data_IF_117553848945
#
_entry.id   IF_117553848945
#
_cell.length_a   1.000
_cell.length_b   1.000
_cell.length_c   1.000
_cell.angle_alpha   90.00
_cell.angle_beta   90.00
_cell.angle_gamma   90.00
#
_symmetry.space_group_name_H-M   'P 1'
#
loop_
_entity.id
_entity.type
_entity.pdbx_description
1 polymer ?
#
# COMPACT_ATOMS: atom_id res chain seq x y z
N UNK A 1 -2.04 -19.99 -17.24
CA UNK A 1 -3.43 -19.22 -16.23
C UNK A 1 -2.24 -18.27 -15.80
N UNK A 2 -2.51 -17.13 -15.34
CA UNK A 2 -1.97 -16.29 -14.22
C UNK A 2 -2.32 -16.42 -12.76
N UNK A 3 -1.17 -16.96 -12.33
CA UNK A 3 -1.40 -17.29 -10.85
C UNK A 3 -1.62 -15.56 -9.87
N UNK A 4 -2.37 -15.59 -9.47
CA UNK A 4 -2.60 -14.38 -8.38
C UNK A 4 -0.86 -13.99 -7.65
N UNK A 5 -0.29 -13.26 -7.36
CA UNK A 5 1.12 -13.10 -6.78
C UNK A 5 1.40 -11.53 -6.14
N UNK A 6 1.97 -11.80 -4.81
CA UNK A 6 2.74 -10.32 -4.63
C UNK A 6 4.43 -10.75 -4.98
N UNK A 7 5.02 -9.68 -4.52
CA UNK A 7 6.33 -9.92 -4.41
C UNK A 7 6.68 -9.00 -2.88
N UNK A 8 8.22 -9.39 -2.53
CA UNK A 8 8.71 -9.19 -1.09
C UNK A 8 8.54 -10.32 -0.10
N UNK A 9 8.69 -10.07 1.30
CA UNK A 9 8.72 -8.37 1.71
C UNK A 9 10.05 -7.93 1.63
N UNK A 10 11.37 -8.23 0.90
CA UNK A 10 12.27 -7.39 1.35
C UNK A 10 13.07 -7.38 -0.23
N UNK A 11 12.68 -7.67 -0.87
CA UNK A 11 12.70 -7.32 -2.83
C UNK A 11 12.00 -7.87 -3.35
N UNK A 12 11.71 -6.83 -4.57
CA UNK A 12 10.89 -6.68 -5.56
C UNK A 12 10.85 -8.16 -6.68
N UNK A 13 12.05 -8.82 -6.56
CA UNK A 13 11.91 -9.86 -6.93
C UNK A 13 11.84 -11.33 -6.38
N UNK A 14 11.24 -11.31 -5.07
CA UNK A 14 10.87 -12.38 -4.13
C UNK A 14 9.54 -12.31 -4.35
N UNK A 15 9.41 -13.32 -5.42
CA UNK A 15 7.96 -13.58 -5.23
C UNK A 15 7.19 -14.72 -4.31
N UNK A 16 6.04 -14.01 -4.22
CA UNK A 16 4.84 -14.97 -3.23
C UNK A 16 3.72 -15.02 -3.92
N UNK A 17 3.08 -16.66 -4.26
CA UNK A 17 2.05 -16.40 -4.21
C UNK A 17 0.79 -16.09 -2.83
N UNK A 18 -0.13 -15.14 -3.51
CA UNK A 18 -1.45 -14.87 -3.03
C UNK A 18 -1.88 -15.97 -1.91
N UNK A 19 -1.57 -16.94 -2.32
CA UNK A 19 -2.27 -17.84 -0.71
C UNK A 19 -1.17 -17.87 0.06
N UNK A 20 -0.04 -18.10 -0.04
CA UNK A 20 1.29 -17.56 0.64
C UNK A 20 1.67 -16.58 1.48
N UNK A 21 0.85 -15.77 1.52
CA UNK A 21 1.23 -14.13 1.65
C UNK A 21 1.00 -14.29 3.16
N UNK A 22 0.30 -15.11 3.90
CA UNK A 22 0.22 -15.22 4.97
C UNK A 22 1.57 -15.83 5.72
N UNK A 23 1.65 -16.91 5.69
CA UNK A 23 3.11 -17.50 5.69
C UNK A 23 4.27 -16.89 5.76
N UNK A 24 4.68 -16.52 4.26
CA UNK A 24 5.93 -15.03 4.09
C UNK A 24 5.58 -14.04 5.17
N UNK A 25 4.81 -13.52 5.33
CA UNK A 25 4.85 -12.53 6.17
C UNK A 25 5.29 -12.87 7.89
N UNK A 26 4.36 -13.98 8.00
CA UNK A 26 5.01 -14.83 9.60
C UNK A 26 6.38 -15.13 9.49
N UNK A 27 6.86 -15.93 8.23
CA UNK A 27 8.06 -16.37 8.28
C UNK A 27 9.15 -14.87 8.66
N UNK A 28 9.02 -14.15 8.10
CA UNK A 28 9.52 -12.84 8.07
C UNK A 28 9.65 -11.85 9.21
N UNK A 29 8.61 -11.76 9.44
CA UNK A 29 8.26 -11.05 10.64
C UNK A 29 9.07 -11.71 12.25
N UNK A 30 9.17 -13.38 12.20
CA UNK A 30 9.97 -13.97 13.01
C UNK A 30 11.42 -13.62 13.38
N UNK A 31 11.67 -13.64 11.74
CA UNK A 31 12.72 -13.24 11.15
C UNK A 31 14.06 -11.76 11.57
N UNK A 32 13.14 -11.04 11.61
CA UNK A 32 13.42 -9.87 11.65
C UNK A 32 13.18 -9.24 12.76
N UNK A 33 11.98 -9.49 13.67
CA UNK A 33 11.47 -8.97 15.07
C UNK A 33 12.33 -10.39 16.00
N UNK A 34 12.61 -10.87 15.90
CA UNK A 34 12.81 -12.54 16.81
C UNK A 34 11.52 -12.55 18.13
N UNK A 35 10.03 -12.15 17.78
CA UNK A 35 9.28 -12.35 18.51
C UNK A 35 8.60 -13.05 17.40
N UNK A 36 7.61 -14.25 18.65
CA UNK A 36 6.62 -14.85 18.03
C UNK A 36 5.13 -14.14 18.24
N UNK A 37 5.18 -13.45 19.30
CA UNK A 37 3.48 -12.96 19.36
C UNK A 37 4.24 -11.68 18.77
N UNK A 38 2.67 -10.88 18.07
CA UNK A 38 2.46 -9.41 17.54
C UNK A 38 2.40 -8.77 18.87
N UNK A 39 2.32 -7.53 18.55
CA UNK A 39 2.33 -6.26 19.15
C UNK A 39 1.32 -5.30 19.23
N UNK A 40 0.67 -4.95 19.63
CA UNK A 40 -0.31 -3.95 19.47
C UNK A 40 -0.24 -2.48 20.48
N UNK A 41 -0.34 -1.27 19.95
CA UNK A 41 -0.01 -0.01 20.48
C UNK A 41 -1.10 1.04 20.09
N UNK A 42 -1.85 1.69 21.41
CA UNK A 42 -2.31 2.88 20.80
C UNK A 42 -1.64 4.35 20.51
N UNK A 43 -2.49 4.57 19.58
CA UNK A 43 -2.32 6.06 18.81
C UNK A 43 -2.42 6.82 19.60
N UNK A 44 -1.83 7.96 20.16
CA UNK A 44 -2.56 8.94 20.82
C UNK A 44 -3.27 9.96 20.15
N UNK A 45 -4.09 10.57 21.15
CA UNK A 45 -5.33 11.70 19.82
C UNK A 45 -6.30 10.67 19.31
N UNK A 46 -6.58 9.57 18.96
CA UNK A 46 -7.31 8.48 18.58
C UNK A 46 -8.03 7.19 19.15
N UNK A 47 -9.00 6.87 18.26
CA UNK A 47 -9.56 5.61 19.13
C UNK A 47 -8.89 4.12 18.37
N UNK A 48 -8.62 4.46 17.70
CA UNK A 48 -7.84 3.13 17.31
C UNK A 48 -6.10 2.79 17.30
N UNK A 49 -5.99 1.51 17.57
CA UNK A 49 -4.47 0.65 17.98
C UNK A 49 -3.47 0.47 17.03
N UNK A 50 -2.23 0.63 17.00
CA UNK A 50 -1.77 -0.26 15.36
C UNK A 50 -0.92 -1.64 15.89
N UNK A 51 -1.17 -2.50 15.36
CA UNK A 51 -1.07 -3.50 15.36
C UNK A 51 0.25 -3.85 14.59
N UNK A 52 1.40 -4.88 14.83
CA UNK A 52 2.49 -5.28 14.08
C UNK A 52 1.60 -6.09 12.95
N UNK A 53 2.50 -5.76 11.52
CA UNK A 53 1.81 -6.15 10.10
C UNK A 53 0.65 -4.94 9.81
N UNK A 54 0.23 -4.03 10.68
CA UNK A 54 -0.01 -3.03 9.98
C UNK A 54 0.13 -2.40 8.80
N UNK A 55 -0.57 -2.64 7.70
CA UNK A 55 -0.41 -1.45 6.52
C UNK A 55 -0.29 0.19 6.85
N UNK A 56 0.63 0.67 6.84
CA UNK A 56 0.44 2.29 7.11
C UNK A 56 0.89 2.91 5.45
N UNK A 57 1.58 2.30 4.71
CA UNK A 57 1.37 3.46 3.43
C UNK A 57 0.93 1.83 1.99
N UNK A 58 -0.23 2.65 1.73
CA UNK A 58 -0.72 1.87 0.00
C UNK A 58 -1.14 2.50 -0.17
N UNK A 59 -0.14 2.66 -1.92
CA UNK A 59 0.87 3.56 -2.81
C UNK A 59 0.24 2.86 -4.30
N UNK A 60 -0.32 3.78 -5.13
CA UNK A 60 -0.70 2.77 -6.72
C UNK A 60 0.27 4.00 -7.31
N UNK A 61 1.17 3.10 -8.11
CA UNK A 61 2.50 4.10 -8.91
C UNK A 61 2.31 3.67 -9.95
N UNK A 62 3.18 4.48 -10.87
CA UNK A 62 3.24 4.99 -12.26
C UNK A 62 3.73 3.82 -13.31
N UNK A 63 4.45 2.84 -12.52
CA UNK A 63 5.46 1.89 -13.09
C UNK A 63 4.45 0.72 -14.22
N UNK A 64 2.94 0.81 -14.43
CA UNK A 64 2.53 -0.36 -15.28
C UNK A 64 1.01 0.67 -15.75
N UNK A 65 0.45 0.91 -14.73
CA UNK A 65 -0.87 1.75 -15.45
C UNK A 65 -0.57 2.87 -16.63
N UNK A 66 -0.11 3.22 -17.10
CA UNK A 66 -0.28 3.92 -18.70
C UNK A 66 0.00 2.96 -19.77
N UNK A 67 1.02 1.79 -19.67
CA UNK A 67 0.80 1.20 -20.78
C UNK A 67 -0.40 0.04 -20.66
N UNK A 68 -1.50 -0.39 -19.40
CA UNK A 68 -2.29 -1.44 -19.15
C UNK A 68 -3.47 -0.89 -18.60
N UNK A 69 -4.29 0.00 -19.15
CA UNK A 69 -5.32 0.39 -18.53
C UNK A 69 -6.21 -0.52 -17.85
N UNK A 70 -6.40 -1.25 -18.49
CA UNK A 70 -7.50 -2.31 -17.36
C UNK A 70 -7.06 -2.66 -16.24
N UNK A 71 -5.71 -2.65 -15.51
CA UNK A 71 -5.62 -2.61 -14.42
C UNK A 71 -5.99 -1.24 -13.29
N UNK A 72 -5.75 -0.44 -13.72
CA UNK A 72 -6.04 0.52 -13.30
C UNK A 72 -7.63 0.79 -12.80
N UNK A 73 -8.41 0.73 -14.23
CA UNK A 73 -9.95 0.37 -14.58
C UNK A 73 -10.62 -0.58 -13.13
N UNK A 74 -9.78 -1.88 -13.35
CA UNK A 74 -9.93 -3.16 -12.17
C UNK A 74 -10.06 -2.34 -11.04
N UNK A 75 -8.67 -1.39 -10.40
CA UNK A 75 -8.70 -0.89 -9.51
C UNK A 75 -9.49 -0.14 -8.72
N UNK A 76 -10.11 0.60 -10.24
CA UNK A 76 -11.45 2.15 -9.89
C UNK A 76 -12.63 0.69 -9.53
N UNK A 77 -13.23 -0.18 -10.26
CA UNK A 77 -14.24 -0.92 -10.30
C UNK A 77 -14.40 -1.70 -8.89
N UNK A 78 -13.22 -2.32 -8.13
CA UNK A 78 -12.80 -2.80 -7.15
C UNK A 78 -13.10 -1.93 -5.56
N UNK A 79 -12.75 -0.48 -5.94
CA UNK A 79 -13.33 0.48 -5.33
C UNK A 79 -14.38 0.80 -4.96
N UNK A 80 -15.02 1.17 -6.25
CA UNK A 80 -16.83 1.16 -6.32
C UNK A 80 -17.66 0.25 -5.68
N UNK A 81 -16.97 -0.72 -6.04
CA UNK A 81 -17.65 -2.41 -5.44
C UNK A 81 -17.42 -2.34 -3.63
N UNK A 82 -16.11 -1.90 -3.02
CA UNK A 82 -15.79 -1.78 -1.81
C UNK A 82 -16.91 -0.55 -0.89
N UNK A 83 -17.17 0.33 -1.64
CA UNK A 83 -17.96 1.55 -1.63
C UNK A 83 -19.17 1.19 -1.33
N UNK A 84 -19.74 0.82 -2.37
CA UNK A 84 -21.09 -0.08 -2.22
C UNK A 84 -21.56 -0.47 -1.09
N UNK A 85 -20.31 -1.87 -0.98
CA UNK A 85 -20.52 -2.56 0.68
C UNK A 85 -20.59 -1.80 2.34
N UNK A 86 -20.02 -0.37 1.69
CA UNK A 86 -19.38 0.28 3.54
C UNK A 86 -18.12 0.01 3.69
N UNK A 87 -17.27 -0.40 2.99
CA UNK A 87 -16.00 -0.71 3.09
C UNK A 87 -15.20 0.82 3.27
N UNK A 88 -14.08 0.89 3.93
CA UNK A 88 -13.50 2.22 4.10
C UNK A 88 -11.97 2.16 4.54
N UNK A 89 -11.20 3.04 3.89
CA UNK A 89 -9.55 2.51 4.01
C UNK A 89 -9.58 2.96 5.62
N UNK A 90 -8.64 1.97 6.57
CA UNK A 90 -8.38 2.34 7.83
C UNK A 90 -7.80 3.99 8.17
N UNK A 91 -8.05 4.42 9.20
CA UNK A 91 -7.48 5.64 9.08
C UNK A 91 -5.93 5.91 9.46
N UNK A 92 -4.86 5.09 9.75
CA UNK A 92 -3.94 4.90 9.81
C UNK A 92 -2.82 4.69 8.31
N UNK A 93 -4.09 4.23 7.13
CA UNK A 93 -3.27 4.11 6.35
C UNK A 93 -3.37 4.99 5.33
N UNK A 94 -1.81 6.02 4.97
CA UNK A 94 -1.58 6.76 4.24
C UNK A 94 -1.74 6.46 2.90
N UNK A 95 -2.67 6.42 2.01
CA UNK A 95 -2.98 5.91 0.66
C UNK A 95 -2.74 7.03 -0.50
N UNK A 96 -2.07 6.82 -1.24
CA UNK A 96 -1.56 8.04 -2.67
C UNK A 96 -2.26 7.11 -4.13
N UNK A 97 -2.25 8.19 -5.09
CA UNK A 97 -2.11 7.39 -6.39
C UNK A 97 -0.96 8.50 -7.32
N UNK A 98 -0.40 7.86 -7.94
CA UNK A 98 0.50 8.88 -8.63
C UNK A 98 1.01 8.28 -9.82
N UNK A 99 -0.13 8.37 -11.02
CA UNK A 99 -0.30 7.59 -12.26
C UNK A 99 1.25 7.91 -13.32
N UNK A 100 1.33 7.18 -14.13
CA UNK A 100 2.55 7.80 -14.98
C UNK A 100 2.49 8.86 -16.21
N UNK A 101 1.32 9.24 -15.76
CA UNK A 101 0.70 10.64 -17.40
C UNK A 101 -0.71 10.92 -17.01
N UNK A 102 -0.97 11.53 -17.64
CA UNK A 102 -2.38 13.01 -17.73
C UNK A 102 -3.03 11.89 -18.03
N UNK A 103 -2.63 10.76 -18.92
CA UNK A 103 -3.50 9.82 -19.68
C UNK A 103 -4.34 8.67 -19.31
N UNK A 104 -3.72 8.62 -17.93
CA UNK A 104 -4.03 7.58 -16.60
C UNK A 104 -5.21 8.63 -16.70
N UNK A 105 -5.38 9.62 -16.01
CA UNK A 105 -6.35 10.52 -14.93
C UNK A 105 -7.66 10.67 -15.93
N UNK A 106 -6.95 10.81 -17.33
CA UNK A 106 -8.23 11.12 -18.38
C UNK A 106 -8.92 10.07 -18.32
N UNK A 107 -8.93 8.71 -18.55
CA UNK A 107 -9.19 7.49 -18.74
C UNK A 107 -10.18 7.13 -17.31
N UNK A 108 -9.94 7.29 -16.35
CA UNK A 108 -10.41 7.25 -14.74
C UNK A 108 -10.97 8.47 -15.08
N UNK A 109 -11.24 9.91 -15.19
CA UNK A 109 -12.20 10.49 -15.11
C UNK A 109 -13.26 10.57 -16.71
N UNK A 110 -12.75 9.98 -17.57
CA UNK A 110 -13.59 9.45 -18.62
C UNK A 110 -14.92 8.31 -17.84
N UNK A 111 -14.38 7.41 -17.65
CA UNK A 111 -15.17 6.30 -16.84
C UNK A 111 -15.85 6.47 -15.59
N UNK A 112 -15.57 7.70 -14.97
CA UNK A 112 -16.26 8.06 -13.39
C UNK A 112 -15.53 7.34 -12.46
N UNK A 113 -14.66 6.68 -12.33
CA UNK A 113 -13.66 5.82 -11.40
C UNK A 113 -12.61 6.28 -10.30
N UNK A 114 -12.28 7.75 -10.96
CA UNK A 114 -11.77 8.68 -10.14
C UNK A 114 -12.17 8.69 -8.80
N UNK A 115 -13.56 8.88 -8.84
CA UNK A 115 -14.26 9.35 -7.33
C UNK A 115 -14.50 8.42 -6.09
N UNK A 116 -14.32 7.04 -6.98
CA UNK A 116 -14.35 6.05 -6.02
C UNK A 116 -12.97 5.67 -5.26
N UNK A 117 -11.77 6.16 -6.15
CA UNK A 117 -10.83 5.76 -5.67
C UNK A 117 -10.27 7.01 -4.87
N UNK A 118 -11.06 8.22 -4.31
CA UNK A 118 -10.82 9.54 -4.40
C UNK A 118 -11.32 9.03 -2.64
N UNK A 119 -12.38 8.72 -2.79
CA UNK A 119 -13.30 7.99 -1.96
C UNK A 119 -12.90 7.36 -1.37
N UNK A 120 -11.56 6.40 -1.32
CA UNK A 120 -11.32 5.38 -0.43
C UNK A 120 -9.41 6.31 -0.22
N UNK A 121 -9.42 7.44 -0.85
CA UNK A 121 -8.03 8.00 -0.44
C UNK A 121 -7.18 7.80 -1.11
N UNK A 122 -7.02 7.27 -2.39
CA UNK A 122 -6.44 7.51 -3.22
C UNK A 122 -6.19 8.31 -3.94
N UNK A 123 -6.20 9.50 -3.64
CA UNK A 123 -6.08 11.15 -3.95
C UNK A 123 -4.95 11.16 -5.39
N UNK A 124 -4.68 11.63 -6.18
CA UNK A 124 -3.79 11.98 -7.19
C UNK A 124 -2.86 13.16 -6.35
N UNK A 125 -1.86 12.53 -6.45
CA UNK A 125 -0.45 13.01 -5.36
C UNK A 125 0.44 14.22 -6.29
N UNK A 126 0.31 13.37 -7.76
CA UNK A 126 1.52 13.79 -8.42
C UNK A 126 1.83 12.61 -9.78
N UNK A 127 2.37 13.14 -10.91
CA UNK A 127 2.59 12.07 -11.89
C UNK A 127 3.69 11.25 -12.14
N UNK A 128 4.02 10.16 -12.45
CA UNK A 128 5.18 9.88 -12.40
C UNK A 128 6.16 9.40 -10.98
N UNK A 129 7.30 8.83 -10.99
CA UNK A 129 7.97 7.71 -9.92
C UNK A 129 7.96 8.55 -8.50
N UNK A 130 6.57 9.17 -7.78
CA UNK A 130 6.74 10.38 -6.84
C UNK A 130 6.60 9.32 -5.79
N UNK A 131 6.02 8.15 -5.51
CA UNK A 131 6.08 7.45 -3.91
C UNK A 131 6.93 6.16 -4.50
N UNK A 132 7.95 5.86 -5.44
CA UNK A 132 8.87 4.86 -5.33
C UNK A 132 10.22 5.67 -5.34
N UNK A 133 10.21 6.60 -4.97
CA UNK A 133 11.45 7.41 -4.89
C UNK A 133 11.36 7.48 -3.19
N UNK A 134 10.02 7.56 -2.36
CA UNK A 134 10.59 8.23 -0.98
C UNK A 134 9.33 9.39 -1.46
N UNK A 135 8.89 9.94 -1.59
CA UNK A 135 7.85 11.09 -1.94
C UNK A 135 6.67 11.03 -1.78
N UNK A 136 6.34 9.86 -0.63
CA UNK A 136 4.25 10.28 -0.83
C UNK A 136 4.24 10.97 0.70
N UNK A 137 5.72 11.35 1.20
CA UNK A 137 5.52 12.41 2.21
C UNK A 137 5.42 11.88 3.54
N UNK A 138 5.45 12.12 5.26
CA UNK A 138 5.78 11.67 6.04
C UNK A 138 4.10 11.25 6.36
N UNK A 139 3.99 9.88 7.44
CA UNK A 139 3.21 9.85 7.88
C UNK A 139 3.08 10.75 9.07
N UNK A 140 1.21 10.45 9.39
CA UNK A 140 0.76 11.63 10.09
C UNK A 140 2.13 11.70 11.45
N UNK A 141 2.14 12.48 11.99
CA UNK A 141 3.21 12.32 13.59
C UNK A 141 2.75 11.24 14.61
N UNK A 142 2.00 11.48 14.84
CA UNK A 142 1.00 10.29 15.83
C UNK A 142 0.94 8.48 15.56
N UNK A 143 0.92 8.66 14.05
CA UNK A 143 1.47 7.16 13.53
C UNK A 143 3.00 6.94 13.34
N UNK A 144 3.63 7.67 13.28
CA UNK A 144 5.28 7.58 13.28
C UNK A 144 5.75 7.35 14.23
N UNK A 145 5.06 8.31 15.49
CA UNK A 145 5.47 7.83 17.11
C UNK A 145 5.76 6.78 17.29
N UNK A 146 4.58 6.27 17.08
CA UNK A 146 3.33 4.92 17.62
C UNK A 146 4.20 3.94 16.91
N UNK A 147 5.22 3.96 15.88
CA UNK A 147 5.59 3.08 15.13
C UNK A 147 6.74 2.76 15.85
N UNK A 148 7.46 4.23 16.26
CA UNK A 148 8.88 4.00 16.44
C UNK A 148 8.98 4.08 18.27
N UNK A 149 7.92 4.55 18.80
CA UNK A 149 8.91 4.18 19.89
C UNK A 149 7.89 2.48 20.71
N UNK A 150 7.18 1.61 19.98
CA UNK A 150 6.18 0.68 19.97
C UNK A 150 7.23 -0.85 19.29
N UNK A 151 7.94 0.05 18.13
CA UNK A 151 8.95 -0.69 17.68
C UNK A 151 7.62 -1.67 17.12
N UNK A 152 7.02 -1.27 16.62
CA UNK A 152 5.92 -1.56 15.65
C UNK A 152 6.08 -2.23 14.02
N UNK A 153 5.81 -3.21 13.88
CA UNK A 153 6.50 -3.78 12.54
C UNK A 153 5.53 -3.56 11.29
N UNK A 154 5.87 -2.09 11.07
CA UNK A 154 5.06 -1.41 10.27
C UNK A 154 5.04 -2.22 8.90
N UNK A 155 4.17 -2.11 7.67
CA UNK A 155 4.45 -2.62 6.21
C UNK A 155 4.07 -1.48 5.26
N UNK A 156 4.24 -1.72 3.97
CA UNK A 156 4.37 -1.28 3.09
C UNK A 156 3.06 -1.68 2.20
N UNK A 157 2.35 -1.38 1.16
CA UNK A 157 2.17 -2.74 -0.07
C UNK A 157 1.77 -1.05 -1.56
N UNK A 158 2.89 -1.25 -2.04
CA UNK A 158 2.87 -0.32 -3.93
C UNK A 158 2.61 -0.82 -4.66
N UNK A 159 2.24 -0.65 -5.99
CA UNK A 159 2.35 -0.88 -7.29
C UNK A 159 3.60 -0.95 -8.14
N UNK A 160 4.52 -0.18 -7.61
CA UNK A 160 5.66 0.46 -8.67
C UNK A 160 6.74 -0.46 -7.66
N UNK A 161 7.83 -1.43 -8.63
CA UNK A 161 9.27 -2.30 -8.11
C UNK A 161 9.89 -1.79 -7.48
N UNK A 162 10.36 0.17 -8.04
CA UNK A 162 11.96 0.00 -7.92
C UNK A 162 12.21 0.62 -6.59
N UNK A 163 11.84 0.45 -5.28
CA UNK A 163 12.29 1.01 -4.50
C UNK A 163 12.32 0.37 -2.79
N UNK A 164 12.68 -0.68 -2.81
CA UNK A 164 12.17 -1.49 -1.57
C UNK A 164 13.51 -0.82 -1.00
N UNK A 165 14.10 -1.54 0.22
CA UNK A 165 15.01 -1.38 1.15
C UNK A 165 15.24 0.35 1.98
N UNK A 166 14.12 0.45 2.07
CA UNK A 166 14.24 2.11 3.32
C UNK A 166 13.74 3.01 2.13
N UNK A 167 13.58 3.01 1.29
CA UNK A 167 13.54 4.11 0.05
C UNK A 167 12.27 4.38 0.03
N UNK A 168 11.12 3.73 0.54
CA UNK A 168 9.50 4.28 0.69
C UNK A 168 9.71 5.38 2.09
N UNK A 169 9.79 3.96 2.82
CA UNK A 169 10.07 4.62 4.48
C UNK A 169 10.92 4.22 5.08
N UNK A 170 11.84 4.77 6.22
CA UNK A 170 12.66 4.29 6.83
C UNK A 170 11.49 3.13 8.10
N UNK A 171 10.40 3.74 8.38
CA UNK A 171 9.61 3.22 9.09
C UNK A 171 8.77 1.91 8.87
N UNK A 172 9.22 1.49 7.63
CA UNK A 172 8.51 0.23 7.00
C UNK A 172 9.01 -1.14 7.40
N UNK A 173 8.99 -2.28 7.85
CA UNK A 173 10.13 -3.15 7.85
C UNK A 173 9.62 -4.22 6.76
N UNK A 174 8.44 -3.92 6.09
CA UNK A 174 8.18 -5.13 5.14
C UNK A 174 7.56 -4.19 3.97
N UNK A 175 7.89 -4.51 2.65
CA UNK A 175 7.29 -3.82 1.47
C UNK A 175 6.64 -4.81 1.01
N UNK A 176 5.96 -4.91 -0.01
CA UNK A 176 4.97 -5.67 -0.75
C UNK A 176 4.75 -5.37 -2.18
N UNK A 177 4.79 -5.25 -3.74
CA UNK A 177 4.32 -5.22 -4.81
C UNK A 177 3.43 -5.67 -5.10
N UNK A 178 2.48 -5.19 -5.36
CA UNK A 178 0.82 -5.92 -6.00
C UNK A 178 0.33 -5.22 -7.04
N UNK A 179 -0.31 -5.75 -7.43
CA UNK A 179 -0.98 -4.69 -8.76
C UNK A 179 -1.99 -4.01 -7.92
N UNK A 180 -2.87 -2.97 -8.91
CA UNK A 180 -3.11 -1.97 -8.20
C UNK A 180 -4.34 -2.54 -7.64
N UNK A 181 -5.04 -3.02 -8.37
CA UNK A 181 -6.49 -3.90 -7.48
C UNK A 181 -6.53 -4.81 -6.24
N UNK A 182 -5.08 -5.09 -6.36
CA UNK A 182 -4.56 -5.88 -4.87
C UNK A 182 -4.30 -4.71 -3.96
N UNK A 183 -3.79 -3.76 -4.02
CA UNK A 183 -3.17 -2.52 -3.40
C UNK A 183 -4.41 -1.78 -3.33
N UNK A 184 -5.74 -1.66 -3.67
CA UNK A 184 -6.87 -1.58 -2.92
C UNK A 184 -8.03 -2.49 -1.69
#
# INVERSE_FOLDING_TARGET
TVVPTISGPKRPQDKVLLTDAKNSYEKNFNEITKRKTEKTAKVPGTNFELQDGAIVIAAITSCTNTSNPNVLIGAGLLAKNAIAKGLKTKPWVKTSLAPGSQVVTDYLNKSGLNKYLDALGFNLVGYGCTTCIGNSGPLPENILNTIIESDIYAVSVLSGNRNFEGRISPLVKANYLASPPLVV
#
